data_IF_683568486393
#
_entry.id   IF_683568486393
#
_cell.length_a   1.000
_cell.length_b   1.000
_cell.length_c   1.000
_cell.angle_alpha   90.00
_cell.angle_beta   90.00
_cell.angle_gamma   90.00
#
_symmetry.space_group_name_H-M   'P 1'
#
loop_
_entity.id
_entity.type
_entity.pdbx_description
1 polymer ?
#
# COMPACT_ATOMS: atom_id res chain seq x y z
N UNK A 1 -55.44 -41.06 -43.05
CA UNK A 1 -55.55 -40.08 -41.49
C UNK A 1 -54.12 -39.89 -41.09
N UNK A 2 -52.64 -39.37 -41.73
CA UNK A 2 -51.36 -39.51 -41.07
C UNK A 2 -51.02 -38.22 -40.52
N UNK A 3 -51.29 -38.59 -39.34
CA UNK A 3 -50.61 -37.26 -37.87
C UNK A 3 -48.70 -37.47 -38.40
N UNK A 4 -48.48 -36.27 -38.99
CA UNK A 4 -46.71 -35.92 -38.74
C UNK A 4 -46.71 -35.07 -37.75
N UNK A 5 -45.51 -35.69 -36.71
CA UNK A 5 -45.37 -35.36 -35.39
C UNK A 5 -43.63 -34.67 -35.57
N UNK A 6 -44.03 -33.38 -35.39
CA UNK A 6 -42.51 -32.64 -35.64
C UNK A 6 -42.03 -32.50 -34.08
N UNK A 7 -40.66 -32.89 -34.28
CA UNK A 7 -39.71 -32.69 -33.03
C UNK A 7 -39.41 -31.46 -33.52
N UNK A 8 -39.25 -30.56 -32.30
CA UNK A 8 -38.61 -29.14 -32.17
C UNK A 8 -37.25 -29.72 -31.21
N UNK A 9 -36.24 -29.81 -31.97
CA UNK A 9 -34.48 -30.22 -31.33
C UNK A 9 -33.91 -28.59 -30.82
N UNK A 10 -34.04 -28.62 -29.35
CA UNK A 10 -33.77 -27.58 -28.68
C UNK A 10 -32.30 -27.75 -28.61
N UNK A 11 -31.83 -26.57 -29.34
CA UNK A 11 -29.92 -26.59 -29.27
C UNK A 11 -29.56 -25.79 -28.10
N UNK A 12 -29.06 -26.60 -27.09
CA UNK A 12 -28.37 -25.48 -26.17
C UNK A 12 -26.95 -24.69 -26.05
N UNK A 13 -26.86 -23.65 -26.60
CA UNK A 13 -25.56 -23.01 -26.67
C UNK A 13 -25.20 -23.50 -25.36
N UNK A 14 -24.04 -23.58 -24.59
CA UNK A 14 -23.21 -23.81 -23.70
C UNK A 14 -22.02 -22.26 -23.73
N UNK A 15 -22.47 -21.49 -23.20
CA UNK A 15 -21.14 -20.50 -23.18
C UNK A 15 -20.22 -20.61 -22.05
N UNK A 16 -18.65 -20.87 -23.00
CA UNK A 16 -17.54 -21.04 -22.14
C UNK A 16 -17.55 -20.35 -20.15
N UNK A 17 -17.69 -20.77 -19.83
CA UNK A 17 -17.49 -19.87 -18.26
C UNK A 17 -16.13 -19.58 -18.42
N UNK A 18 -15.81 -18.60 -18.21
CA UNK A 18 -14.26 -17.96 -17.82
C UNK A 18 -13.91 -18.33 -16.82
N UNK A 19 -12.42 -19.20 -16.63
CA UNK A 19 -11.73 -19.44 -15.89
C UNK A 19 -11.34 -18.95 -14.44
N UNK A 20 -11.87 -18.71 -13.34
CA UNK A 20 -11.23 -17.74 -12.44
C UNK A 20 -9.31 -17.84 -12.54
N UNK A 21 -9.22 -16.37 -12.34
CA UNK A 21 -7.66 -16.15 -11.78
C UNK A 21 -7.18 -17.22 -11.24
N UNK A 22 -6.19 -18.13 -11.00
CA UNK A 22 -5.42 -19.00 -10.24
C UNK A 22 -4.96 -17.95 -8.99
N UNK A 23 -5.19 -18.70 -7.83
CA UNK A 23 -4.60 -18.04 -6.81
C UNK A 23 -3.19 -17.35 -6.74
N UNK A 24 -1.94 -18.13 -7.50
CA UNK A 24 -1.14 -17.41 -7.39
C UNK A 24 -0.99 -16.14 -8.32
N UNK A 25 -1.74 -16.09 -9.02
CA UNK A 25 -1.41 -14.50 -10.07
C UNK A 25 -2.07 -13.07 -9.45
N UNK A 26 -3.29 -14.22 -8.65
CA UNK A 26 -4.06 -12.87 -8.04
C UNK A 26 -3.49 -12.29 -6.46
N UNK A 27 -2.57 -12.82 -6.14
CA UNK A 27 -1.44 -12.49 -5.30
C UNK A 27 -0.29 -11.90 -5.77
N UNK A 28 0.16 -12.22 -7.02
CA UNK A 28 0.81 -11.33 -7.89
C UNK A 28 0.74 -9.78 -8.14
N UNK A 29 -0.13 -9.84 -9.02
CA UNK A 29 -1.00 -8.69 -8.80
C UNK A 29 -1.48 -7.89 -7.35
N UNK A 30 -2.03 -8.09 -6.77
CA UNK A 30 -1.92 -7.50 -5.57
C UNK A 30 -0.51 -6.97 -4.87
N UNK A 31 0.72 -7.95 -4.94
CA UNK A 31 1.85 -7.61 -4.68
C UNK A 31 2.38 -6.42 -5.80
N UNK A 32 1.99 -6.63 -6.55
CA UNK A 32 2.28 -5.09 -7.72
C UNK A 32 1.33 -4.12 -7.63
N UNK A 33 0.26 -4.35 -7.18
CA UNK A 33 -0.59 -3.14 -7.32
C UNK A 33 -0.15 -2.16 -5.89
N UNK A 34 0.22 -2.88 -4.72
CA UNK A 34 0.78 -2.46 -3.55
C UNK A 34 2.02 -2.08 -3.36
N UNK A 35 2.75 -2.71 -3.91
CA UNK A 35 4.21 -2.33 -4.40
C UNK A 35 4.07 -1.19 -5.12
N UNK A 36 3.35 -0.36 -5.81
CA UNK A 36 3.15 0.87 -6.64
C UNK A 36 2.34 1.92 -5.49
N UNK A 37 1.54 1.27 -4.90
CA UNK A 37 1.20 2.55 -4.14
C UNK A 37 2.41 2.62 -2.97
N UNK A 38 2.84 1.64 -2.52
CA UNK A 38 4.39 1.96 -1.70
C UNK A 38 5.37 3.59 -2.20
N UNK A 39 5.42 2.64 -3.33
CA UNK A 39 6.30 3.97 -4.25
C UNK A 39 5.66 5.22 -4.36
N UNK A 40 4.13 5.24 -4.59
CA UNK A 40 3.41 6.63 -4.91
C UNK A 40 3.90 7.52 -3.63
N UNK A 41 3.09 6.83 -2.54
CA UNK A 41 3.07 7.35 -1.52
C UNK A 41 4.33 8.16 -0.91
N UNK A 42 5.68 7.23 -0.82
CA UNK A 42 7.01 7.60 -0.56
C UNK A 42 7.61 8.11 -1.28
N UNK A 43 7.13 8.24 -2.54
CA UNK A 43 7.60 9.25 -4.03
C UNK A 43 6.85 10.61 -3.39
N UNK A 44 5.60 11.07 -3.04
CA UNK A 44 5.18 12.31 -2.29
C UNK A 44 6.02 12.36 -1.03
N UNK A 45 6.21 11.89 -0.14
CA UNK A 45 6.93 12.01 1.20
C UNK A 45 7.90 12.24 0.89
N UNK A 46 9.26 12.03 0.09
CA UNK A 46 10.37 12.27 0.00
C UNK A 46 9.87 13.84 -0.47
N UNK A 47 9.12 14.31 -1.24
CA UNK A 47 9.12 15.64 -2.01
C UNK A 47 7.97 16.76 -0.88
N UNK A 48 7.76 16.09 0.08
CA UNK A 48 6.78 16.91 0.72
C UNK A 48 7.29 18.34 1.42
N UNK A 49 8.60 19.08 1.43
CA UNK A 49 8.97 20.26 1.08
C UNK A 49 7.72 20.99 0.39
N UNK A 50 7.23 20.53 -0.95
CA UNK A 50 6.23 21.22 -1.72
C UNK A 50 4.95 20.81 -1.20
N UNK A 51 4.06 21.86 -0.95
CA UNK A 51 2.74 21.40 -0.06
C UNK A 51 2.30 21.25 -0.48
N UNK A 52 1.83 21.18 -2.51
CA UNK A 52 1.08 20.15 -3.18
C UNK A 52 1.68 18.50 -3.12
N UNK A 53 3.13 18.07 -3.08
CA UNK A 53 3.29 16.93 -2.70
C UNK A 53 2.70 16.50 -0.84
N UNK A 54 2.90 17.32 -0.28
CA UNK A 54 2.73 17.09 1.44
C UNK A 54 0.75 16.23 0.96
N UNK A 55 0.24 17.28 0.01
CA UNK A 55 -1.14 17.05 0.47
C UNK A 55 -1.43 16.15 -0.58
N UNK A 56 -0.70 15.58 -1.63
CA UNK A 56 -1.02 14.42 -2.34
C UNK A 56 -0.50 13.20 -1.36
N UNK A 57 0.50 13.16 -0.52
CA UNK A 57 0.80 12.30 0.65
C UNK A 57 -0.21 11.95 1.62
N UNK A 58 -1.14 13.02 1.80
CA UNK A 58 -2.30 13.35 2.82
C UNK A 58 -3.46 12.66 2.15
N UNK A 59 -3.39 12.32 0.89
CA UNK A 59 -4.40 11.87 0.12
C UNK A 59 -5.00 10.03 0.04
N UNK A 60 -3.20 9.54 0.12
CA UNK A 60 -2.89 7.96 0.41
C UNK A 60 -4.11 7.66 2.03
N UNK A 61 -4.17 8.24 2.70
CA UNK A 61 -4.55 7.86 4.18
C UNK A 61 -6.35 8.30 4.63
N UNK A 62 -6.75 7.35 5.05
CA UNK A 62 -7.77 7.64 5.84
C UNK A 62 -8.26 8.71 6.90
N UNK A 63 -8.94 9.09 6.98
CA UNK A 63 -9.37 10.31 7.92
C UNK A 63 -8.68 10.05 9.30
N UNK A 64 -9.25 9.23 9.21
CA UNK A 64 -9.12 8.14 11.08
C UNK A 64 -7.88 6.77 11.28
N UNK A 65 -6.95 7.21 9.64
CA UNK A 65 -5.63 6.40 9.87
C UNK A 65 -5.06 6.80 11.28
N UNK A 66 -4.84 5.62 11.85
CA UNK A 66 -3.87 5.58 13.26
C UNK A 66 -2.41 5.19 12.55
N UNK A 67 -1.21 5.65 13.19
CA UNK A 67 0.32 5.84 13.22
C UNK A 67 0.57 5.21 14.69
N UNK A 68 1.21 4.19 14.18
CA UNK A 68 1.71 4.16 15.51
C UNK A 68 3.32 3.54 15.59
N UNK A 69 4.23 4.40 16.46
CA UNK A 69 5.63 4.83 16.19
C UNK A 69 6.20 4.36 17.49
N UNK A 70 7.40 3.32 17.63
CA UNK A 70 7.70 3.12 18.67
C UNK A 70 8.43 4.15 19.50
N UNK A 71 9.34 4.68 18.89
CA UNK A 71 9.61 5.86 19.48
C UNK A 71 9.40 7.25 19.31
N UNK A 72 7.93 7.62 18.84
CA UNK A 72 7.30 8.54 19.17
C UNK A 72 5.99 8.75 19.40
N UNK A 73 5.57 7.30 19.78
CA UNK A 73 4.15 7.30 20.16
C UNK A 73 3.14 7.24 18.85
N UNK A 74 2.17 7.33 19.35
CA UNK A 74 0.69 7.01 18.41
C UNK A 74 0.04 8.35 18.14
N UNK A 75 -0.37 8.79 16.95
CA UNK A 75 -0.99 9.27 16.41
C UNK A 75 -2.39 8.88 15.74
N UNK A 76 -3.47 9.30 16.08
CA UNK A 76 -4.85 9.20 15.71
C UNK A 76 -5.26 10.00 14.64
N UNK A 77 -4.82 10.29 13.85
CA UNK A 77 -6.12 11.20 12.91
C UNK A 77 -5.08 11.28 11.55
N UNK A 78 -5.25 11.07 10.54
CA UNK A 78 -4.40 11.65 9.16
C UNK A 78 -3.98 13.50 9.70
N UNK A 79 -4.85 14.33 9.79
CA UNK A 79 -4.54 15.40 10.07
C UNK A 79 -3.00 15.94 11.11
N UNK A 80 -2.83 15.44 12.34
CA UNK A 80 -2.00 15.21 13.02
C UNK A 80 -0.87 14.35 12.51
N UNK A 81 -0.93 13.47 11.77
CA UNK A 81 -0.15 12.57 10.95
C UNK A 81 0.89 13.61 9.66
N UNK A 82 0.19 14.34 9.27
CA UNK A 82 0.62 14.95 8.23
C UNK A 82 1.07 16.01 9.12
N UNK A 83 0.73 16.82 9.97
CA UNK A 83 1.37 18.00 10.53
C UNK A 83 2.47 17.25 11.19
N UNK A 84 2.76 16.34 12.21
CA UNK A 84 4.05 15.74 11.94
C UNK A 84 4.98 15.78 11.06
N UNK A 85 4.88 15.13 10.19
CA UNK A 85 5.58 15.02 8.79
C UNK A 85 6.11 16.14 8.06
N UNK A 86 5.00 16.97 8.21
CA UNK A 86 5.48 18.45 7.41
C UNK A 86 6.56 19.00 8.90
N UNK A 87 6.40 19.09 9.76
CA UNK A 87 7.05 19.47 10.98
C UNK A 87 8.64 18.86 11.06
N UNK A 88 8.75 17.96 11.14
CA UNK A 88 9.87 17.02 11.72
C UNK A 88 10.62 15.86 10.33
N UNK A 89 9.78 15.55 9.37
CA UNK A 89 10.25 15.15 8.05
C UNK A 89 10.39 16.08 6.40
N UNK A 90 9.52 16.49 6.17
CA UNK A 90 9.93 17.24 5.02
C UNK A 90 10.93 18.53 5.06
N UNK A 91 11.61 18.18 4.08
CA UNK A 91 12.93 19.01 4.08
C UNK A 91 14.08 18.73 4.42
N UNK A 92 13.95 17.58 5.45
CA UNK A 92 14.37 17.25 6.44
C UNK A 92 15.39 15.69 5.99
N UNK A 93 14.15 14.75 5.85
CA UNK A 93 14.70 13.13 5.56
C UNK A 93 13.48 12.83 4.22
N UNK A 94 14.62 11.71 3.78
CA UNK A 94 13.66 11.05 3.06
C UNK A 94 13.41 9.58 3.18
N UNK A 95 12.43 8.42 2.24
CA UNK A 95 12.34 7.40 2.85
C UNK A 95 12.73 6.50 1.64
N UNK A 96 13.88 5.42 1.93
CA UNK A 96 13.63 4.49 0.73
C UNK A 96 13.28 3.26 1.81
N UNK A 97 13.10 2.57 0.72
CA UNK A 97 12.44 0.97 0.80
C UNK A 97 13.70 -0.05 0.85
N UNK A 98 13.66 -0.85 1.97
CA UNK A 98 14.73 -1.90 1.58
C UNK A 98 14.82 -3.03 0.65
N UNK A 99 15.63 -2.86 -0.88
CA UNK A 99 15.49 -4.15 -2.00
C UNK A 99 14.88 -4.76 -1.48
N UNK A 100 13.77 -5.99 -1.75
CA UNK A 100 13.55 -7.18 -1.38
C UNK A 100 12.41 -7.26 -0.06
N UNK A 101 12.42 -6.41 0.55
CA UNK A 101 11.93 -6.10 2.08
C UNK A 101 10.93 -6.53 1.78
N UNK A 102 9.57 -5.93 0.67
CA UNK A 102 8.15 -5.33 1.07
C UNK A 102 7.30 -7.02 0.68
N UNK A 103 6.67 -7.26 1.73
CA UNK A 103 5.89 -8.74 1.68
C UNK A 103 4.12 -8.31 1.40
N UNK A 104 3.61 -8.64 0.86
CA UNK A 104 1.93 -8.24 0.50
C UNK A 104 0.93 -9.54 1.08
N UNK A 105 0.23 -9.39 1.89
CA UNK A 105 -0.66 -10.42 2.03
C UNK A 105 -2.39 -9.79 2.07
N UNK A 106 -3.00 -10.69 1.41
CA UNK A 106 -4.50 -10.44 1.00
C UNK A 106 -5.22 -10.30 2.48
N UNK A 107 -6.01 -9.76 2.44
CA UNK A 107 -6.84 -9.26 3.66
C UNK A 107 -8.43 -9.48 2.89
N UNK A 108 -8.98 -10.92 3.27
CA UNK A 108 -10.56 -11.21 2.53
C UNK A 108 -11.47 -9.58 2.68
N UNK A 109 -12.22 -9.95 1.35
CA UNK A 109 -13.21 -8.73 1.38
C UNK A 109 -12.80 -7.19 2.19
N UNK A 110 -11.98 -7.21 2.40
CA UNK A 110 -10.96 -5.55 2.94
C UNK A 110 -9.98 -4.87 2.02
N UNK A 111 -9.02 -6.21 1.79
CA UNK A 111 -7.59 -5.37 1.14
C UNK A 111 -6.62 -6.02 1.08
N UNK A 112 -5.31 -4.94 1.99
CA UNK A 112 -3.94 -5.93 2.18
C UNK A 112 -3.07 -5.59 3.83
N UNK A 113 -2.19 -6.23 3.99
CA UNK A 113 -1.23 -5.85 5.10
C UNK A 113 -0.14 -5.66 3.85
N UNK A 114 0.97 -4.78 4.07
CA UNK A 114 2.03 -4.46 3.46
C UNK A 114 3.27 -4.55 4.96
N UNK A 115 3.86 -4.96 4.71
CA UNK A 115 5.36 -5.40 5.92
C UNK A 115 6.47 -4.97 4.80
N UNK A 116 7.58 -4.14 5.69
CA UNK A 116 9.13 -4.39 4.94
C UNK A 116 9.92 -3.94 5.68
N UNK A 117 10.69 -3.78 5.33
CA UNK A 117 11.92 -2.74 6.16
C UNK A 117 12.21 -1.64 5.65
N UNK A 118 12.22 0.20 6.16
CA UNK A 118 12.90 1.28 5.41
C UNK A 118 14.10 1.60 6.32
N UNK A 119 14.37 2.29 5.33
CA UNK A 119 15.62 3.59 5.59
C UNK A 119 15.11 4.91 5.82
N UNK A 120 15.87 5.77 6.53
CA UNK A 120 15.65 7.25 6.87
C UNK A 120 16.71 7.79 6.37
N UNK A 121 16.92 8.59 5.28
CA UNK A 121 18.27 9.04 4.93
C UNK A 121 17.91 11.05 5.03
N UNK A 122 19.01 11.32 5.41
CA UNK A 122 19.16 12.84 5.33
C UNK A 122 19.32 14.06 4.34
N UNK A 123 18.22 14.67 4.24
CA UNK A 123 18.09 15.04 2.76
C UNK A 123 19.28 15.99 2.11
N UNK A 124 20.41 16.07 2.91
CA UNK A 124 21.43 17.81 2.77
C UNK A 124 22.82 16.53 2.00
N UNK A 125 23.10 15.35 2.80
CA UNK A 125 23.86 14.55 2.65
C UNK A 125 23.54 13.42 2.06
N UNK A 126 22.37 12.73 1.93
CA UNK A 126 22.07 11.52 1.27
C UNK A 126 22.28 9.99 2.25
N UNK A 127 23.21 10.48 3.78
CA UNK A 127 23.18 9.50 4.32
C UNK A 127 22.08 9.30 4.94
N UNK A 128 22.09 7.49 4.74
CA UNK A 128 21.35 6.82 5.25
C UNK A 128 21.23 5.98 7.13
N UNK A 129 20.99 6.85 7.87
CA UNK A 129 21.80 6.69 9.35
C UNK A 129 20.74 5.57 9.76
N UNK A 130 19.54 5.78 9.91
CA UNK A 130 18.36 4.90 10.78
C UNK A 130 17.89 3.97 9.46
N UNK A 131 17.09 2.61 10.07
CA UNK A 131 16.30 1.98 9.46
C UNK A 131 14.83 1.60 10.64
N UNK A 132 13.97 1.00 10.28
CA UNK A 132 12.97 0.37 10.82
C UNK A 132 11.79 -0.53 9.94
N UNK A 133 11.09 -1.35 10.52
CA UNK A 133 10.23 -1.87 10.00
C UNK A 133 8.88 -1.41 10.12
N UNK A 134 8.31 -1.92 9.10
CA UNK A 134 6.83 -1.17 8.67
C UNK A 134 5.70 -2.12 9.00
N UNK A 135 4.76 -1.72 9.14
CA UNK A 135 3.51 -2.16 8.51
C UNK A 135 2.32 -1.64 8.43
N UNK A 136 1.87 -1.81 6.99
CA UNK A 136 0.74 -0.96 6.90
C UNK A 136 -0.71 -2.07 6.42
N UNK A 137 -1.94 -0.99 6.63
CA UNK A 137 -3.04 -1.92 6.81
C UNK A 137 -3.65 -0.96 5.37
N UNK A 138 -3.81 -1.33 4.16
CA UNK A 138 -4.58 -1.11 3.11
C UNK A 138 -6.18 -1.44 2.51
N UNK A 139 -6.73 -0.70 3.57
CA UNK A 139 -8.39 -1.16 2.66
C UNK A 139 -8.77 -0.47 1.28
N UNK A 140 -9.57 -1.24 0.52
CA UNK A 140 -9.44 -1.33 -0.77
C UNK A 140 -11.56 -0.99 -0.84
N UNK A 141 -11.47 0.18 -1.42
CA UNK A 141 -13.44 0.86 -1.57
C UNK A 141 -13.17 0.68 -2.63
N UNK A 142 -14.37 0.84 -3.48
CA UNK A 142 -15.15 1.00 -5.34
C UNK A 142 -13.41 1.33 -6.01
N UNK A 143 -12.83 0.39 -5.94
CA UNK A 143 -11.36 0.30 -6.83
C UNK A 143 -10.63 1.51 -5.89
N UNK A 144 -10.49 2.17 -5.10
CA UNK A 144 -9.25 2.72 -4.43
C UNK A 144 -9.08 2.44 -2.79
N UNK A 145 -7.94 2.59 -2.77
CA UNK A 145 -6.83 2.19 -2.03
C UNK A 145 -6.56 3.25 -0.73
N UNK A 146 -6.65 2.83 0.74
CA UNK A 146 -6.15 4.01 1.56
C UNK A 146 -5.90 2.89 2.30
N UNK A 147 -4.86 3.98 2.89
CA UNK A 147 -3.98 2.69 4.21
C UNK A 147 -5.05 3.50 5.74
N UNK A 148 -5.20 2.56 6.45
CA UNK A 148 -5.88 2.87 7.39
C UNK A 148 -5.24 2.78 8.73
N UNK A 149 -3.90 1.90 8.85
CA UNK A 149 -3.12 2.00 9.90
C UNK A 149 -1.95 1.78 9.30
N UNK A 150 -0.68 2.37 10.15
CA UNK A 150 0.52 2.25 9.57
C UNK A 150 1.29 2.40 11.05
N UNK A 151 2.25 0.93 11.12
CA UNK A 151 2.91 0.69 12.24
C UNK A 151 4.69 1.11 11.54
N UNK A 152 5.33 2.10 12.85
CA UNK A 152 6.71 2.08 12.31
C UNK A 152 7.67 1.56 13.41
N UNK A 153 8.49 0.31 13.35
CA UNK A 153 8.68 0.14 14.62
C UNK A 153 10.30 -0.96 15.08
N UNK A 154 11.40 -1.21 15.69
CA UNK A 154 12.06 -1.65 15.53
C UNK A 154 13.12 -0.94 14.94
N UNK A 155 13.23 0.76 15.43
CA UNK A 155 14.24 1.43 14.87
C UNK A 155 15.72 1.27 15.53
N UNK A 156 16.67 1.40 14.59
CA UNK A 156 17.97 0.61 14.65
C UNK A 156 18.96 1.34 13.85
N UNK A 157 20.02 1.50 14.15
CA UNK A 157 21.49 2.49 13.36
C UNK A 157 21.01 0.88 12.13
N UNK A 158 21.29 2.08 10.38
CA UNK A 158 21.47 1.23 9.49
C UNK A 158 22.77 0.69 9.28
N UNK A 159 22.43 -0.67 9.72
CA UNK A 159 24.01 -1.61 9.18
C UNK A 159 25.13 -0.95 8.26
N UNK A 160 24.38 -0.78 6.89
CA UNK A 160 25.53 -0.45 6.08
C UNK A 160 24.96 1.41 5.58
N UNK A 161 25.49 2.21 6.63
CA UNK A 161 25.31 4.05 6.24
C UNK A 161 26.11 4.29 4.84
N UNK A 162 25.87 4.24 4.07
CA UNK A 162 26.32 4.93 2.56
C UNK A 162 25.99 6.19 2.91
#
# INVERSE_FOLDING_TARGET
>A
MHAFSLAATLLVLSAPAAAAPSPPAENEALSTTIASLDTAVFDAFNRCADPAQLARHAGYFAEDVEFYHDTGGVTWTRDAMIDNTRKHVCGHYTRALVPGSLRVYPIQGFGAISQGTHRFCQTDTGRCEGEADFTMVWRQRDGQWTATRVLSYGHRPNPDPS
#
